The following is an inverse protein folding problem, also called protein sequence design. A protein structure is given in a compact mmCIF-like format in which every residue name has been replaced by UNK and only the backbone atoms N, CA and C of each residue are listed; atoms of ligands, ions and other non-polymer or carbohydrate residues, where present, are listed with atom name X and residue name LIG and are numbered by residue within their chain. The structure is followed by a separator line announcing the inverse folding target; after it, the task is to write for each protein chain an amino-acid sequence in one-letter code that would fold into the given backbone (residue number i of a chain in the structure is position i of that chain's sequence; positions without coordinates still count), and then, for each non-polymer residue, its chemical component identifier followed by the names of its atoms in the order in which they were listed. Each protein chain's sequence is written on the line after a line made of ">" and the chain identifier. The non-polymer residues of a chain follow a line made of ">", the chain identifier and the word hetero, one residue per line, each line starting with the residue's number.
data_IF_350943888877
#
_entry.id   IF_350943888877
#
_cell.length_a   1.000
_cell.length_b   1.000
_cell.length_c   1.000
_cell.angle_alpha   90.00
_cell.angle_beta   90.00
_cell.angle_gamma   90.00
#
_symmetry.space_group_name_H-M   'P 1'
#
loop_
_entity.id
_entity.type
_entity.pdbx_description
1 polymer ?
#
# COMPACT_ATOMS: atom_id res chain seq x y z
N UNK A 1 -2.08 -0.84 17.11
CA UNK A 1 -0.48 -0.38 16.47
C UNK A 1 0.21 -1.69 17.48
N UNK A 2 0.68 -0.98 18.33
CA UNK A 2 1.65 -1.23 19.09
C UNK A 2 1.29 -2.95 19.96
N UNK A 3 0.16 -2.96 19.87
CA UNK A 3 -0.44 -4.47 20.52
C UNK A 3 -0.99 -5.46 19.24
N UNK A 4 -1.11 -4.82 17.99
CA UNK A 4 -1.13 -5.76 17.06
C UNK A 4 0.05 -5.78 16.48
N UNK A 5 1.51 -5.59 16.67
CA UNK A 5 2.40 -5.96 16.42
C UNK A 5 3.12 -5.23 15.46
N UNK A 6 1.95 -3.78 14.44
CA UNK A 6 2.62 -3.34 13.32
C UNK A 6 3.74 -2.05 13.75
N UNK A 7 3.94 -1.73 15.03
CA UNK A 7 4.82 -0.58 15.45
C UNK A 7 5.56 -1.44 16.76
N UNK A 8 6.74 -1.14 17.03
CA UNK A 8 7.51 -1.35 18.18
C UNK A 8 8.20 -0.38 18.87
N UNK A 9 8.99 0.27 20.17
CA UNK A 9 9.78 0.83 20.32
C UNK A 9 10.98 1.10 20.22
N UNK A 10 11.93 1.87 19.44
CA UNK A 10 12.50 2.36 19.06
C UNK A 10 13.88 3.16 19.66
N UNK A 11 15.09 3.01 19.64
CA UNK A 11 16.36 3.58 20.29
C UNK A 11 17.34 4.42 19.14
N UNK A 12 17.00 4.51 17.74
CA UNK A 12 17.26 4.13 16.86
C UNK A 12 17.52 5.65 16.64
N UNK A 13 18.29 5.99 16.13
CA UNK A 13 18.94 7.52 14.93
C UNK A 13 17.79 8.56 14.82
N UNK A 14 17.17 7.82 14.47
CA UNK A 14 16.18 8.64 12.84
C UNK A 14 14.67 9.14 13.43
N UNK A 15 13.93 9.87 13.25
CA UNK A 15 13.02 9.99 13.77
C UNK A 15 12.01 11.34 13.26
N UNK A 16 10.91 10.59 12.20
CA UNK A 16 10.09 11.74 11.39
C UNK A 16 8.62 12.40 12.60
N UNK A 17 8.18 13.44 12.49
CA UNK A 17 7.48 13.67 13.07
C UNK A 17 5.94 13.09 13.18
N UNK A 18 5.12 12.83 14.57
CA UNK A 18 3.79 12.42 14.38
C UNK A 18 2.95 13.28 13.87
N UNK A 19 1.94 13.36 12.77
CA UNK A 19 1.05 13.68 12.75
C UNK A 19 -0.59 13.35 12.69
N UNK A 20 -1.45 13.62 13.07
CA UNK A 20 -2.78 13.51 13.45
C UNK A 20 -3.59 14.11 12.41
N UNK A 21 -4.84 13.00 11.88
CA UNK A 21 -5.67 14.00 10.63
C UNK A 21 -6.74 13.26 10.94
N UNK A 22 -8.14 14.11 11.42
CA UNK A 22 -9.26 13.57 11.17
C UNK A 22 -9.75 12.70 10.53
N UNK A 23 -10.46 12.02 11.06
CA UNK A 23 -11.34 10.65 9.82
C UNK A 23 -12.41 11.39 9.41
N UNK A 24 -13.58 11.34 8.36
CA UNK A 24 -14.51 11.66 7.90
C UNK A 24 -15.69 11.17 8.57
N UNK A 25 -15.29 10.23 9.63
CA UNK A 25 -16.23 9.32 10.22
C UNK A 25 -15.63 9.59 11.41
N UNK A 26 -16.08 9.07 12.93
CA UNK A 26 -15.18 9.29 14.10
C UNK A 26 -14.08 8.88 14.12
N UNK A 27 -12.96 9.15 15.04
CA UNK A 27 -11.73 8.55 14.96
C UNK A 27 -10.50 9.47 14.08
N UNK A 28 -9.26 9.23 14.38
CA UNK A 28 -7.85 9.87 14.15
C UNK A 28 -7.18 8.83 12.94
N UNK A 29 -6.46 9.48 12.01
CA UNK A 29 -5.60 8.66 11.33
C UNK A 29 -4.07 9.37 12.31
N UNK A 30 -3.39 8.31 11.86
CA UNK A 30 -2.04 8.78 12.31
C UNK A 30 -0.66 8.54 11.47
N UNK A 31 -0.22 9.56 11.14
CA UNK A 31 0.35 9.45 9.91
C UNK A 31 2.31 9.73 10.64
N UNK A 32 3.09 9.69 9.80
CA UNK A 32 4.56 10.08 10.16
C UNK A 32 4.83 11.39 9.01
N UNK A 33 5.19 12.07 9.04
CA UNK A 33 5.74 13.06 8.21
C UNK A 33 7.03 12.68 7.84
N UNK A 34 7.25 12.00 7.02
CA UNK A 34 8.50 11.37 6.10
C UNK A 34 8.77 12.53 5.23
N UNK A 35 8.48 13.42 5.12
CA UNK A 35 8.88 14.69 3.77
C UNK A 35 10.59 14.99 4.25
N UNK A 36 11.24 15.12 5.03
CA UNK A 36 12.87 14.53 5.40
C UNK A 36 13.33 13.51 4.70
N UNK A 37 12.83 12.43 4.94
CA UNK A 37 12.83 10.96 4.92
C UNK A 37 13.33 11.16 3.13
N UNK A 38 12.10 11.21 2.62
CA UNK A 38 11.63 11.20 1.49
C UNK A 38 12.65 12.17 0.28
N UNK A 39 13.19 13.19 1.12
CA UNK A 39 14.20 14.00 -0.14
C UNK A 39 15.83 12.78 0.18
N UNK A 40 16.01 12.46 1.30
CA UNK A 40 17.50 11.49 1.28
C UNK A 40 17.52 10.14 0.69
N UNK A 41 15.95 9.83 0.26
CA UNK A 41 15.38 8.67 -0.26
C UNK A 41 15.80 8.43 -2.08
N UNK A 42 16.44 7.56 -2.79
CA UNK A 42 16.30 7.54 -4.22
C UNK A 42 14.96 6.87 -4.03
N UNK A 43 14.73 7.82 -5.57
CA UNK A 43 13.23 7.73 -5.85
C UNK A 43 13.22 5.95 -6.85
N UNK A 44 12.22 5.55 -6.59
CA UNK A 44 12.19 4.14 -7.15
C UNK A 44 11.09 4.24 -8.55
N UNK A 45 12.12 4.02 -10.01
CA UNK A 45 11.25 4.45 -11.32
C UNK A 45 10.37 2.90 -11.50
N UNK A 46 10.08 2.09 -11.12
CA UNK A 46 8.77 1.36 -11.14
C UNK A 46 8.14 1.81 -11.61
N UNK A 47 7.58 1.30 -12.62
CA UNK A 47 6.39 2.00 -13.51
C UNK A 47 4.86 1.78 -12.55
N UNK A 48 4.04 2.59 -12.55
CA UNK A 48 3.22 2.59 -11.73
C UNK A 48 2.38 2.46 -12.34
N UNK A 49 0.99 1.69 -13.45
CA UNK A 49 0.04 2.10 -14.25
C UNK A 49 -0.69 3.39 -14.16
N UNK A 50 -0.72 4.36 -15.22
CA UNK A 50 -1.53 5.03 -15.67
C UNK A 50 -2.95 4.14 -15.63
N UNK A 51 -3.94 5.02 -14.89
CA UNK A 51 -5.32 4.33 -15.10
C UNK A 51 -6.32 4.40 -16.53
N UNK A 52 -5.74 5.72 -17.30
CA UNK A 52 -6.36 5.71 -18.76
C UNK A 52 -5.67 4.73 -19.77
N UNK A 53 -4.54 3.97 -19.52
CA UNK A 53 -4.08 2.97 -20.12
C UNK A 53 -4.96 1.60 -19.89
N UNK A 54 -5.98 1.34 -18.98
CA UNK A 54 -6.62 0.81 -18.30
C UNK A 54 -8.10 1.05 -19.09
N UNK A 55 -8.14 2.23 -19.57
CA UNK A 55 -9.44 2.44 -20.04
C UNK A 55 -9.79 1.45 -21.76
N UNK A 56 -8.68 2.05 -22.60
CA UNK A 56 -8.10 0.95 -23.55
C UNK A 56 -8.39 -0.32 -23.76
N UNK A 57 -8.27 -1.35 -22.52
CA UNK A 57 -8.84 -2.78 -22.39
C UNK A 57 -9.70 -2.81 -22.09
N UNK A 58 -10.59 -2.19 -21.39
CA UNK A 58 -12.06 -2.57 -20.98
C UNK A 58 -13.21 -2.32 -21.99
N UNK A 59 -12.95 -2.38 -23.35
CA UNK A 59 -13.95 -2.26 -24.63
C UNK A 59 -14.69 -3.47 -24.30
N UNK A 60 -14.30 -4.59 -24.51
CA UNK A 60 -14.88 -6.04 -24.21
C UNK A 60 -15.10 -6.56 -22.85
N UNK A 61 -15.49 -5.87 -21.86
CA UNK A 61 -15.82 -6.30 -20.53
C UNK A 61 -17.28 -5.56 -20.15
N UNK A 62 -17.51 -6.51 -19.18
CA UNK A 62 -19.35 -5.57 -18.83
C UNK A 62 -19.61 -6.15 -17.34
N UNK A 63 -18.63 -7.03 -16.98
CA UNK A 63 -18.75 -7.08 -15.09
C UNK A 63 -17.53 -6.69 -14.59
N UNK A 64 -17.38 -5.92 -13.35
CA UNK A 64 -16.80 -5.15 -12.52
C UNK A 64 -16.54 -5.54 -11.03
N UNK A 65 -15.83 -5.83 -10.48
CA UNK A 65 -15.72 -5.99 -9.12
C UNK A 65 -14.49 -5.00 -8.60
N UNK A 66 -14.58 -4.10 -7.75
CA UNK A 66 -13.62 -3.80 -7.22
C UNK A 66 -13.25 -4.11 -5.75
N UNK A 67 -11.85 -4.43 -5.36
CA UNK A 67 -11.71 -5.24 -4.32
C UNK A 67 -10.94 -3.86 -3.34
N UNK A 68 -11.13 -4.22 -2.12
CA UNK A 68 -9.92 -3.21 -1.67
C UNK A 68 -9.30 -4.23 -0.38
N UNK A 69 -7.89 -3.86 -1.05
CA UNK A 69 -7.16 -4.47 0.19
C UNK A 69 -6.86 -4.06 1.45
N UNK A 70 -7.37 -5.03 2.58
CA UNK A 70 -7.92 -4.26 3.74
C UNK A 70 -6.22 -4.09 4.78
N UNK A 71 -5.72 -3.10 5.04
CA UNK A 71 -4.35 -2.46 5.01
C UNK A 71 -3.02 -2.63 4.52
N UNK A 72 -3.39 -2.83 2.96
CA UNK A 72 -2.35 -3.37 1.92
C UNK A 72 -1.01 -2.97 2.54
N UNK A 73 -0.87 -1.96 2.78
CA UNK A 73 0.71 -2.02 2.78
C UNK A 73 1.34 -2.43 4.32
N UNK A 74 0.85 -2.67 5.33
CA UNK A 74 1.13 -3.24 6.39
C UNK A 74 0.95 -4.79 6.30
N UNK A 75 0.84 -5.26 4.88
CA UNK A 75 1.34 -6.70 4.96
C UNK A 75 2.92 -6.73 4.20
N UNK A 76 3.37 -5.80 3.61
CA UNK A 76 4.71 -5.75 2.98
C UNK A 76 5.84 -5.05 4.26
N UNK A 77 6.56 -6.19 4.29
CA UNK A 77 7.77 -6.04 5.29
C UNK A 77 8.71 -4.90 4.74
N UNK A 78 9.25 -4.04 5.76
CA UNK A 78 10.41 -3.41 5.50
C UNK A 78 11.61 -4.32 5.89
N UNK A 79 12.71 -3.97 5.02
CA UNK A 79 13.83 -4.52 4.97
C UNK A 79 14.49 -4.24 6.00
N UNK A 80 14.82 -5.63 6.91
CA UNK A 80 15.49 -5.15 8.65
C UNK A 80 16.24 -3.63 8.73
N UNK A 81 17.42 -3.62 7.85
CA UNK A 81 18.08 -2.30 7.70
C UNK A 81 17.55 -1.00 7.80
N UNK A 82 16.25 -1.08 7.01
CA UNK A 82 15.35 0.07 6.77
C UNK A 82 14.02 0.18 8.15
N UNK A 83 14.41 -0.55 8.63
CA UNK A 83 13.31 -0.52 10.03
C UNK A 83 13.19 0.79 10.53
N UNK A 84 14.41 1.38 11.06
CA UNK A 84 14.89 2.59 11.91
C UNK A 84 14.85 3.58 11.58
N UNK A 85 14.48 4.07 9.83
CA UNK A 85 14.24 4.66 8.80
C UNK A 85 12.84 5.52 9.24
N UNK A 86 11.95 4.30 9.16
CA UNK A 86 10.33 4.40 9.95
C UNK A 86 9.89 4.83 11.00
N UNK A 87 11.29 5.35 11.76
CA UNK A 87 10.62 5.32 12.90
C UNK A 87 9.89 6.94 13.13
N UNK A 88 8.91 7.21 14.04
CA UNK A 88 7.72 8.59 14.40
C UNK A 88 8.52 8.91 16.01
N UNK A 89 8.42 10.00 16.03
CA UNK A 89 8.56 10.57 17.56
C UNK A 89 7.20 11.03 17.68
N UNK A 90 6.68 10.89 18.87
CA UNK A 90 5.76 11.14 19.40
C UNK A 90 6.23 11.86 21.32
N UNK A 91 5.37 12.42 21.44
CA UNK A 91 5.26 13.01 23.16
C UNK A 91 5.23 11.48 24.38
N UNK A 92 4.98 10.36 23.55
CA UNK A 92 5.22 9.18 24.52
C UNK A 92 6.21 8.41 24.40
N UNK A 93 7.18 8.98 23.24
CA UNK A 93 8.38 8.28 22.65
C UNK A 93 8.42 7.99 21.28
N UNK A 94 9.65 7.25 20.99
CA UNK A 94 10.02 6.67 19.59
C UNK A 94 9.42 5.65 19.19
N UNK A 95 8.81 5.12 18.10
CA UNK A 95 8.54 4.24 17.71
C UNK A 95 8.49 3.73 16.00
N UNK A 96 9.00 2.68 15.38
CA UNK A 96 9.60 2.24 14.53
C UNK A 96 8.50 1.37 13.75
N UNK A 97 8.16 1.23 12.68
CA UNK A 97 7.30 0.28 11.85
C UNK A 97 8.20 -0.85 11.26
N UNK A 98 7.88 -2.27 11.42
CA UNK A 98 8.28 -3.36 10.70
C UNK A 98 7.55 -3.89 9.33
N UNK A 99 6.84 -2.69 9.25
CA UNK A 99 6.05 -3.12 7.98
C UNK A 99 5.83 -1.61 6.99
N UNK A 100 5.32 -1.37 6.24
CA UNK A 100 5.52 -0.34 5.09
C UNK A 100 4.49 0.95 5.83
N UNK A 101 4.77 1.58 5.71
CA UNK A 101 4.34 2.98 6.36
C UNK A 101 3.57 3.43 4.84
N UNK A 102 2.54 4.54 5.52
CA UNK A 102 1.96 5.60 4.82
C UNK A 102 3.14 6.74 4.49
N UNK A 103 3.45 7.35 3.35
CA UNK A 103 3.69 8.38 3.34
C UNK A 103 5.00 8.49 2.97
N UNK A 104 5.28 7.20 3.17
CA UNK A 104 7.45 6.97 2.85
C UNK A 104 7.25 7.00 1.06
N UNK A 105 8.21 7.25 0.20
CA UNK A 105 8.10 8.01 -1.27
C UNK A 105 8.16 7.12 -1.97
N UNK A 106 8.70 5.50 -1.63
CA UNK A 106 8.95 4.40 -2.85
C UNK A 106 7.60 3.61 -2.24
N UNK A 107 6.94 3.70 -1.24
CA UNK A 107 5.90 2.91 -0.84
C UNK A 107 4.44 2.38 -1.78
N UNK A 108 4.64 3.02 -2.91
CA UNK A 108 3.63 2.94 -3.60
C UNK A 108 3.98 2.20 -4.89
N UNK A 109 4.99 1.89 -5.46
CA UNK A 109 5.87 1.77 -6.24
C UNK A 109 6.58 -0.15 -5.54
N UNK A 110 6.64 -0.05 -4.66
CA UNK A 110 6.72 -1.45 -3.68
C UNK A 110 5.63 -2.29 -3.92
N UNK A 111 4.27 -1.81 -3.22
CA UNK A 111 3.23 -2.48 -3.27
C UNK A 111 2.92 -2.91 -5.04
N UNK A 112 3.12 -1.92 -5.63
CA UNK A 112 2.86 -1.67 -7.33
C UNK A 112 3.89 -3.45 -8.12
N UNK A 113 4.34 -3.72 -7.93
CA UNK A 113 5.79 -4.50 -8.10
C UNK A 113 5.43 -5.73 -7.65
N UNK A 114 4.84 -5.48 -5.96
CA UNK A 114 4.75 -6.83 -5.44
C UNK A 114 3.16 -7.46 -6.05
N UNK A 115 2.28 -6.58 -6.40
CA UNK A 115 1.12 -6.65 -7.26
C UNK A 115 1.31 -7.64 -8.62
N UNK A 116 2.28 -6.89 -8.96
CA UNK A 116 2.01 -7.59 -10.56
C UNK A 116 2.87 -9.06 -10.58
N UNK A 117 3.78 -9.51 -9.39
CA UNK A 117 4.65 -10.17 -9.40
C UNK A 117 3.29 -11.63 -8.83
N UNK A 118 2.21 -11.25 -7.81
CA UNK A 118 1.69 -12.19 -7.05
C UNK A 118 0.64 -12.20 -8.43
N UNK A 119 0.17 -11.41 -9.35
CA UNK A 119 -1.14 -11.23 -9.96
C UNK A 119 -0.58 -12.13 -11.42
N UNK A 120 0.82 -12.30 -11.63
CA UNK A 120 1.01 -11.97 -13.41
C UNK A 120 0.22 -13.15 -13.64
N UNK A 121 0.11 -13.00 -14.73
CA UNK A 121 -0.35 -14.20 -16.29
C UNK A 121 -2.03 -13.40 -15.44
N UNK A 122 -2.85 -13.16 -14.92
CA UNK A 122 -4.32 -12.94 -14.83
C UNK A 122 -4.48 -11.67 -15.62
N UNK A 123 -5.17 -12.13 -16.60
CA UNK A 123 -5.57 -10.95 -17.93
C UNK A 123 -6.87 -10.69 -17.08
N UNK A 124 -7.58 -10.39 -16.13
CA UNK A 124 -8.74 -9.94 -15.88
C UNK A 124 -8.89 -9.53 -14.78
N UNK A 125 -7.28 -8.74 -13.94
CA UNK A 125 -7.50 -8.11 -12.79
C UNK A 125 -6.31 -7.10 -13.51
N UNK A 126 -6.66 -5.62 -12.54
CA UNK A 126 -5.91 -5.02 -12.50
C UNK A 126 -5.22 -4.13 -11.37
N UNK A 127 -4.39 -3.48 -11.13
CA UNK A 127 -4.41 -3.34 -10.00
C UNK A 127 -3.89 -1.53 -10.43
N UNK A 128 -3.89 -0.49 -9.53
CA UNK A 128 -3.80 0.73 -9.06
C UNK A 128 -3.60 0.75 -7.79
N UNK A 129 -1.91 0.80 -7.41
CA UNK A 129 -1.46 0.79 -5.75
C UNK A 129 -2.81 -0.21 -4.95
N UNK A 130 -3.28 0.32 -4.13
CA UNK A 130 -3.79 -0.19 -3.20
C UNK A 130 -5.13 -0.50 -3.43
N UNK A 131 -5.89 -0.37 -4.75
CA UNK A 131 -6.90 -0.98 -5.06
C UNK A 131 -6.99 -1.89 -6.53
N UNK A 132 -7.64 -2.81 -6.14
CA UNK A 132 -7.40 -4.24 -7.07
C UNK A 132 -8.83 -4.01 -7.57
N UNK A 133 -8.81 -3.82 -9.52
CA UNK A 133 -10.02 -3.65 -9.91
C UNK A 133 -10.10 -5.22 -10.56
N UNK A 134 -11.47 -6.19 -11.03
CA UNK A 134 -11.28 -7.31 -11.10
C UNK A 134 -12.42 -7.21 -12.84
N UNK A 135 -12.46 -8.04 -13.43
CA UNK A 135 -13.44 -7.58 -15.13
C UNK A 135 -13.45 -8.54 -15.66
N UNK A 136 -14.70 -8.94 -15.95
CA UNK A 136 -15.17 -10.22 -17.11
C UNK A 136 -16.12 -9.81 -18.06
N UNK A 137 -16.35 -10.46 -18.94
CA UNK A 137 -17.41 -10.47 -20.06
C UNK A 137 -18.17 -10.94 -19.74
N UNK A 138 -18.75 -11.90 -18.78
CA UNK A 138 -20.19 -12.21 -18.23
C UNK A 138 -20.24 -12.64 -17.11
N UNK A 139 -20.98 -12.67 -16.21
CA UNK A 139 -21.52 -13.04 -15.12
C UNK A 139 -20.59 -14.35 -14.01
N UNK A 140 -20.83 -15.03 -14.65
CA UNK A 140 -20.65 -16.88 -14.73
C UNK A 140 -18.90 -16.97 -14.77
N UNK A 141 -18.53 -16.22 -15.89
CA UNK A 141 -17.59 -15.79 -15.59
C UNK A 141 -16.36 -15.12 -14.91
N UNK A 142 -17.47 -14.14 -14.25
CA UNK A 142 -16.77 -13.06 -12.91
C UNK A 142 -16.50 -14.11 -11.90
N UNK A 143 -17.64 -15.09 -11.01
CA UNK A 143 -17.68 -15.94 -10.08
C UNK A 143 -16.36 -16.61 -10.10
N UNK A 144 -16.50 -17.13 -11.60
CA UNK A 144 -15.13 -18.02 -11.51
C UNK A 144 -13.57 -17.01 -11.27
N UNK A 145 -13.47 -16.06 -11.85
CA UNK A 145 -12.22 -14.81 -11.76
C UNK A 145 -12.18 -15.03 -10.29
N UNK A 146 -13.24 -14.41 -9.39
CA UNK A 146 -13.39 -14.04 -8.03
C UNK A 146 -13.25 -15.42 -6.75
N UNK A 147 -13.51 -16.38 -7.24
CA UNK A 147 -12.83 -17.86 -6.83
C UNK A 147 -11.43 -17.73 -7.20
N UNK A 148 -10.45 -17.20 -8.15
CA UNK A 148 -9.22 -18.01 -8.40
C UNK A 148 -8.71 -16.98 -7.44
N UNK A 149 -9.23 -15.75 -6.89
CA UNK A 149 -8.18 -14.68 -6.07
C UNK A 149 -8.66 -14.91 -4.85
N UNK A 150 -9.58 -15.18 -3.90
CA UNK A 150 -9.89 -15.86 -2.76
C UNK A 150 -9.81 -17.22 -2.45
#
# INVERSE_FOLDING_TARGET
>A
MMREGFARRSDGPWASPFHLVPKKTEGWWSFGDYRALNVDTIPDTYPVHYIQDFAHRIYSWHVFSVLDLVKAYTQIVVNPDDVPKTAIITAFGLFEFPFMSFGVRNTGQTFQRFADEVFRGLDFCFFYLDDMLVFSRKADEHHTHLRLLF
#
